data_IF_164193087160
#
_entry.id   IF_164193087160
#
_cell.length_a   1.000
_cell.length_b   1.000
_cell.length_c   1.000
_cell.angle_alpha   90.00
_cell.angle_beta   90.00
_cell.angle_gamma   90.00
#
_symmetry.space_group_name_H-M   'P 1'
#
loop_
_entity.id
_entity.type
_entity.pdbx_description
1 polymer ?
#
# COMPACT_ATOMS: atom_id res chain seq x y z
N UNK A 1 -5.93 16.67 45.22
CA UNK A 1 -6.16 15.48 44.18
C UNK A 1 -6.83 15.51 42.92
N UNK A 2 -5.79 14.66 42.37
CA UNK A 2 -6.25 15.14 40.52
C UNK A 2 -7.17 14.32 39.97
N UNK A 3 -8.48 15.64 39.63
CA UNK A 3 -9.91 14.36 39.33
C UNK A 3 -9.65 13.58 37.66
N UNK A 4 -9.93 12.87 38.10
CA UNK A 4 -10.39 11.95 36.68
C UNK A 4 -10.54 12.55 35.25
N UNK A 5 -9.89 12.42 33.95
CA UNK A 5 -10.81 13.31 32.97
C UNK A 5 -11.66 12.48 32.11
N UNK A 6 -12.84 12.25 32.99
CA UNK A 6 -14.37 11.47 32.67
C UNK A 6 -15.03 12.73 31.58
N UNK A 7 -15.73 12.22 30.81
CA UNK A 7 -17.04 12.44 30.39
C UNK A 7 -17.86 13.23 31.77
N UNK A 8 -18.27 14.41 31.80
CA UNK A 8 -18.84 14.89 32.60
C UNK A 8 -18.78 15.75 34.00
N UNK A 9 -17.47 15.05 34.17
CA UNK A 9 -16.26 15.51 35.18
C UNK A 9 -15.94 16.96 35.32
N UNK A 10 -15.96 17.46 34.07
CA UNK A 10 -15.32 18.62 33.78
C UNK A 10 -16.38 20.03 34.05
N UNK A 11 -16.46 21.19 35.06
CA UNK A 11 -17.51 22.22 35.03
C UNK A 11 -17.22 23.24 33.38
N UNK A 12 -17.95 23.90 33.16
CA UNK A 12 -17.96 24.52 32.12
C UNK A 12 -17.61 25.76 32.64
N UNK A 13 -16.50 26.55 32.91
CA UNK A 13 -15.88 27.80 32.67
C UNK A 13 -16.81 29.20 31.91
N UNK A 14 -17.71 29.19 32.62
CA UNK A 14 -18.85 30.30 31.89
C UNK A 14 -18.48 31.71 32.20
N UNK A 15 -17.14 32.14 33.22
CA UNK A 15 -16.58 33.52 33.87
C UNK A 15 -16.11 34.21 33.18
N UNK A 16 -15.80 33.61 32.05
CA UNK A 16 -14.22 34.66 30.99
C UNK A 16 -14.76 34.76 29.97
N UNK A 17 -15.34 35.74 29.10
CA UNK A 17 -15.32 35.82 27.71
C UNK A 17 -14.00 36.25 26.97
N UNK A 18 -13.23 35.18 27.18
CA UNK A 18 -12.04 35.03 26.54
C UNK A 18 -12.25 35.77 25.05
N UNK A 19 -11.58 36.23 24.03
CA UNK A 19 -11.13 36.32 22.58
C UNK A 19 -10.44 35.89 21.91
N UNK A 20 -10.98 34.67 21.55
CA UNK A 20 -10.27 33.64 20.84
C UNK A 20 -10.02 33.58 19.52
N UNK A 21 -8.58 34.65 19.00
CA UNK A 21 -8.12 34.80 17.81
C UNK A 21 -7.51 33.94 17.11
N UNK A 22 -8.11 33.42 15.97
CA UNK A 22 -7.56 32.24 15.28
C UNK A 22 -6.20 32.67 15.08
N UNK A 23 -5.19 31.75 15.48
CA UNK A 23 -3.68 32.05 15.05
C UNK A 23 -3.87 31.19 13.86
N UNK A 24 -2.48 32.50 12.79
CA UNK A 24 -2.51 32.30 11.71
C UNK A 24 -1.04 31.56 11.35
N UNK A 25 -0.82 30.22 12.32
CA UNK A 25 0.10 29.36 12.15
C UNK A 25 0.38 28.46 11.24
N UNK A 26 -0.41 28.20 10.82
CA UNK A 26 -0.39 27.42 9.38
C UNK A 26 -1.31 28.31 7.92
N UNK A 27 0.00 28.26 7.09
CA UNK A 27 -0.20 29.18 5.84
C UNK A 27 -0.46 28.27 4.61
N UNK A 28 -0.81 28.70 3.40
CA UNK A 28 -0.49 28.10 2.54
C UNK A 28 -0.02 28.99 1.50
N UNK A 29 1.21 28.53 0.92
CA UNK A 29 1.82 29.50 0.15
C UNK A 29 2.49 28.89 -1.22
N UNK A 30 2.03 29.38 -2.56
CA UNK A 30 2.60 28.55 -3.63
C UNK A 30 1.99 26.81 -3.21
N UNK A 31 1.51 26.58 -3.01
CA UNK A 31 0.10 24.90 -2.66
C UNK A 31 1.64 24.40 -1.98
N UNK A 32 2.16 24.57 -1.28
CA UNK A 32 2.81 24.59 0.01
C UNK A 32 2.13 24.45 1.55
N UNK A 33 1.75 24.22 2.46
CA UNK A 33 1.40 24.05 3.34
C UNK A 33 2.97 24.29 4.31
N UNK A 34 2.93 25.75 4.97
CA UNK A 34 3.57 25.86 6.09
C UNK A 34 3.26 26.32 7.45
N UNK A 35 3.94 26.50 8.20
CA UNK A 35 4.09 26.50 10.01
C UNK A 35 4.42 28.07 9.93
N UNK A 36 4.37 29.35 10.47
CA UNK A 36 4.85 30.53 10.78
C UNK A 36 5.73 30.63 11.50
N UNK A 37 5.94 30.18 12.59
CA UNK A 37 6.89 29.61 13.77
C UNK A 37 7.46 28.64 14.18
N UNK A 38 8.60 29.12 14.15
CA UNK A 38 9.86 28.06 15.23
C UNK A 38 9.23 27.75 16.26
N UNK A 39 8.44 26.80 16.49
CA UNK A 39 8.18 26.30 17.91
C UNK A 39 9.18 26.31 18.79
N UNK A 40 9.26 26.97 20.00
CA UNK A 40 10.42 26.13 20.95
C UNK A 40 10.54 24.64 21.55
N UNK A 41 11.69 24.23 20.87
CA UNK A 41 11.83 22.66 20.86
C UNK A 41 11.57 22.11 21.70
N UNK A 42 10.98 21.10 22.08
CA UNK A 42 10.88 20.41 23.44
C UNK A 42 9.70 19.05 22.35
N UNK A 43 10.43 18.66 21.00
CA UNK A 43 9.96 17.71 20.99
C UNK A 43 10.68 16.36 21.29
N UNK A 44 9.69 15.38 21.99
CA UNK A 44 10.27 14.07 22.46
C UNK A 44 11.03 13.52 21.36
N UNK A 45 11.97 12.50 20.73
CA UNK A 45 12.51 12.24 19.96
C UNK A 45 12.61 10.67 19.74
N UNK A 46 11.24 10.13 20.36
CA UNK A 46 10.34 9.09 20.28
C UNK A 46 9.35 9.56 18.84
N UNK A 47 8.88 10.71 18.60
CA UNK A 47 7.81 10.94 17.41
C UNK A 47 8.54 11.06 16.55
N UNK A 48 8.36 10.00 15.72
CA UNK A 48 9.26 10.44 13.88
C UNK A 48 7.91 11.04 13.13
N UNK A 49 8.03 12.61 13.28
CA UNK A 49 7.31 13.67 12.33
C UNK A 49 8.09 13.48 11.17
N UNK A 50 8.19 12.63 10.28
CA UNK A 50 9.42 12.73 9.28
C UNK A 50 8.52 13.96 8.08
N UNK A 51 8.35 15.23 8.50
CA UNK A 51 7.82 16.03 7.40
C UNK A 51 8.38 17.02 7.58
N UNK A 52 9.90 17.27 6.97
CA UNK A 52 11.26 18.28 6.56
C UNK A 52 11.52 17.82 5.63
N UNK A 53 11.02 18.18 4.74
CA UNK A 53 11.61 18.18 3.03
C UNK A 53 12.86 19.44 4.00
N UNK A 54 14.02 19.16 4.07
CA UNK A 54 15.23 20.64 4.15
C UNK A 54 15.01 21.22 2.68
N UNK A 55 14.48 22.45 2.09
CA UNK A 55 14.68 23.10 1.27
C UNK A 55 16.05 23.53 1.33
N UNK A 56 17.51 23.02 0.51
CA UNK A 56 18.37 23.43 0.60
C UNK A 56 18.48 24.69 -0.13
N UNK A 57 18.71 25.60 0.24
CA UNK A 57 19.29 26.92 -0.25
C UNK A 57 20.89 26.70 -1.06
N UNK A 58 20.93 27.67 -2.20
CA UNK A 58 22.74 28.22 -2.60
C UNK A 58 22.43 29.39 -2.87
N UNK A 59 23.48 30.29 -2.57
CA UNK A 59 23.92 31.16 -3.18
C UNK A 59 24.15 31.61 -4.55
N UNK A 60 23.16 32.25 -5.09
CA UNK A 60 23.65 32.87 -6.12
C UNK A 60 25.09 34.16 -6.20
N UNK A 61 25.85 33.78 -7.55
CA UNK A 61 26.55 34.95 -7.79
C UNK A 61 26.33 36.45 -7.09
N UNK A 62 25.23 36.83 -7.36
CA UNK A 62 24.87 38.20 -6.21
C UNK A 62 24.19 37.83 -4.94
N UNK A 63 24.86 36.78 -4.44
CA UNK A 63 24.76 36.24 -2.56
C UNK A 63 23.71 36.25 -2.56
N UNK A 64 22.43 36.20 -3.21
CA UNK A 64 21.42 36.37 -3.24
C UNK A 64 20.74 34.56 -2.42
N UNK A 65 20.09 34.16 -2.04
CA UNK A 65 19.93 32.46 -1.47
C UNK A 65 18.91 32.05 -2.35
N UNK A 66 19.09 31.59 -3.44
CA UNK A 66 17.57 30.96 -4.39
C UNK A 66 17.13 29.19 -3.82
N UNK A 67 16.03 29.37 -3.88
CA UNK A 67 15.63 27.60 -3.80
C UNK A 67 16.20 26.96 -5.17
N UNK A 68 17.19 25.96 -5.03
CA UNK A 68 17.58 25.38 -5.70
C UNK A 68 16.29 24.98 -6.75
N UNK A 69 16.35 25.37 -8.01
CA UNK A 69 15.08 25.06 -9.58
C UNK A 69 15.25 23.37 -9.31
N UNK A 70 16.40 22.86 -9.08
CA UNK A 70 16.49 21.05 -9.17
C UNK A 70 15.06 20.22 -8.66
N UNK A 71 14.60 20.87 -7.56
CA UNK A 71 13.40 20.23 -6.92
C UNK A 71 12.49 19.84 -7.57
N UNK A 72 12.46 18.26 -7.94
CA UNK A 72 11.04 18.18 -8.70
C UNK A 72 9.87 18.35 -7.55
N UNK A 73 8.61 18.15 -8.72
CA UNK A 73 7.98 18.35 -7.98
C UNK A 73 7.29 17.55 -6.59
N UNK A 74 7.31 17.44 -5.37
CA UNK A 74 7.07 16.61 -4.80
C UNK A 74 5.41 16.11 -5.18
N UNK A 75 5.17 14.55 -5.45
CA UNK A 75 4.10 14.07 -5.80
C UNK A 75 3.87 13.13 -4.87
N UNK A 76 3.16 12.97 -4.36
CA UNK A 76 2.34 11.79 -3.00
C UNK A 76 2.33 10.24 -3.67
N UNK A 77 2.85 9.53 -3.03
CA UNK A 77 2.89 8.00 -3.03
C UNK A 77 1.68 7.62 -3.94
N UNK A 78 0.59 7.75 -3.74
CA UNK A 78 -0.78 7.74 -3.57
C UNK A 78 -1.00 7.50 -5.15
N UNK A 79 -0.48 8.58 -6.24
CA UNK A 79 -0.29 9.46 -7.26
C UNK A 79 0.58 9.03 -8.16
N UNK A 80 1.64 8.54 -7.55
CA UNK A 80 2.89 7.94 -8.32
C UNK A 80 3.02 6.23 -8.39
N UNK A 81 1.91 5.89 -7.92
CA UNK A 81 1.89 4.22 -7.55
C UNK A 81 0.06 3.93 -7.87
N UNK A 82 -0.70 5.37 -8.59
CA UNK A 82 -1.92 4.89 -9.22
C UNK A 82 -1.81 3.68 -10.55
N UNK A 83 -2.18 3.17 -10.18
CA UNK A 83 -2.65 1.89 -11.45
C UNK A 83 -1.40 1.02 -11.39
N UNK A 84 -0.21 0.82 -10.63
CA UNK A 84 0.83 -0.12 -10.46
C UNK A 84 0.10 -1.11 -9.92
N UNK A 85 0.14 -2.30 -10.89
CA UNK A 85 -0.31 -3.63 -9.97
C UNK A 85 0.66 -4.71 -9.70
N UNK A 86 0.97 -5.84 -8.88
CA UNK A 86 1.52 -6.62 -9.24
C UNK A 86 0.13 -7.54 -9.84
N UNK A 87 0.96 -8.34 -10.38
CA UNK A 87 -0.11 -9.95 -10.88
C UNK A 87 0.89 -11.15 -11.10
N UNK A 88 0.36 -12.13 -10.79
CA UNK A 88 0.88 -13.21 -9.99
C UNK A 88 0.07 -14.73 -10.87
N UNK A 89 0.62 -15.18 -11.42
CA UNK A 89 -0.17 -16.55 -11.81
C UNK A 89 -0.02 -17.70 -10.61
N UNK A 90 -1.34 -18.23 -10.11
CA UNK A 90 -1.00 -19.26 -8.92
C UNK A 90 -2.53 -20.34 -9.13
N UNK A 91 -1.82 -21.86 -8.44
CA UNK A 91 -2.54 -22.42 -8.71
C UNK A 91 -3.03 -23.45 -7.06
N UNK A 92 -4.41 -23.61 -7.00
CA UNK A 92 -4.73 -24.46 -5.80
C UNK A 92 -4.64 -25.92 -6.56
N UNK A 93 -4.59 -27.04 -5.71
CA UNK A 93 -4.54 -28.31 -5.78
C UNK A 93 -6.26 -28.77 -4.65
N UNK A 94 -7.24 -28.90 -5.18
CA UNK A 94 -8.31 -29.59 -4.08
C UNK A 94 -8.82 -30.68 -4.19
N UNK A 95 -8.78 -31.59 -3.06
CA UNK A 95 -9.00 -32.48 -2.89
C UNK A 95 -10.77 -33.17 -3.62
N UNK A 96 -10.97 -33.53 -4.28
CA UNK A 96 -11.98 -33.99 -4.83
C UNK A 96 -12.76 -35.22 -4.50
N UNK A 97 -13.36 -35.39 -3.20
CA UNK A 97 -13.85 -36.75 -2.55
C UNK A 97 -15.07 -37.67 -4.04
N UNK A 98 -15.64 -37.31 -4.26
CA UNK A 98 -16.58 -37.73 -5.09
C UNK A 98 -15.93 -38.17 -6.43
N UNK A 99 -14.93 -37.84 -6.81
CA UNK A 99 -14.54 -38.18 -8.06
C UNK A 99 -13.32 -39.40 -7.78
N UNK A 100 -13.88 -40.64 -8.30
CA UNK A 100 -12.63 -41.97 -8.69
C UNK A 100 -12.49 -41.70 -9.60
N UNK A 101 -11.79 -40.85 -10.38
CA UNK A 101 -11.12 -41.05 -11.77
C UNK A 101 -9.89 -40.16 -11.52
N UNK A 102 -10.43 -38.46 -10.95
CA UNK A 102 -9.01 -37.52 -10.57
C UNK A 102 -9.64 -36.96 -9.20
N UNK A 103 -8.43 -37.71 -8.50
CA UNK A 103 -8.75 -37.23 -6.64
C UNK A 103 -8.36 -36.00 -6.45
N UNK A 104 -7.87 -35.21 -7.33
CA UNK A 104 -7.59 -33.94 -7.21
C UNK A 104 -7.80 -32.85 -8.22
N UNK A 105 -8.66 -32.10 -8.13
CA UNK A 105 -8.94 -31.01 -9.28
C UNK A 105 -7.88 -29.84 -9.03
N UNK A 106 -7.23 -29.31 -10.16
CA UNK A 106 -6.12 -27.89 -10.27
C UNK A 106 -7.20 -26.93 -10.67
N UNK A 107 -7.12 -25.75 -10.06
CA UNK A 107 -7.56 -24.49 -10.32
C UNK A 107 -6.94 -23.65 -10.08
N UNK A 108 -6.68 -22.69 -11.61
CA UNK A 108 -5.67 -22.00 -11.75
C UNK A 108 -6.23 -20.06 -10.93
N UNK A 109 -5.46 -19.39 -10.71
CA UNK A 109 -5.78 -18.59 -10.25
C UNK A 109 -4.59 -17.14 -10.78
N UNK A 110 -5.58 -15.79 -10.66
CA UNK A 110 -4.91 -15.04 -10.64
C UNK A 110 -4.92 -14.02 -9.56
N UNK A 111 -3.53 -14.03 -8.53
CA UNK A 111 -3.41 -12.79 -7.49
C UNK A 111 -2.97 -11.46 -8.18
N UNK A 112 -3.14 -10.22 -7.55
CA UNK A 112 -3.64 -8.47 -7.98
C UNK A 112 -3.16 -8.44 -6.59
N UNK A 113 -1.93 -7.55 -6.47
CA UNK A 113 -1.36 -6.77 -5.24
C UNK A 113 -1.70 -5.31 -5.71
N UNK A 114 -2.36 -4.67 -5.19
CA UNK A 114 -2.03 -3.40 -5.11
C UNK A 114 -1.05 -2.32 -4.88
N UNK A 115 -0.47 -1.91 -5.18
CA UNK A 115 0.77 -1.26 -4.52
C UNK A 115 0.62 0.10 -3.93
N UNK A 116 -0.60 0.57 -3.93
CA UNK A 116 -1.27 2.03 -4.03
C UNK A 116 -1.82 1.49 -2.32
N UNK A 117 -2.02 0.68 -2.31
CA UNK A 117 -3.21 0.38 -0.45
C UNK A 117 -2.81 -0.72 -0.26
N UNK A 118 -1.41 -1.61 -0.37
CA UNK A 118 -1.24 -2.97 -0.21
C UNK A 118 -2.71 -4.08 0.15
N UNK A 119 -3.33 -3.56 -0.80
CA UNK A 119 -5.01 -4.48 -0.69
C UNK A 119 -4.29 -5.70 -1.97
N UNK A 120 -5.46 -6.87 -2.00
CA UNK A 120 -5.14 -8.46 -2.85
C UNK A 120 -6.32 -8.59 -3.72
N UNK A 121 -6.30 -8.34 -4.72
CA UNK A 121 -7.44 -9.19 -5.04
C UNK A 121 -7.32 -10.75 -6.02
N UNK A 122 -8.28 -11.43 -5.63
CA UNK A 122 -7.95 -13.09 -6.56
C UNK A 122 -8.91 -12.93 -7.25
N UNK A 123 -8.89 -13.63 -8.57
CA UNK A 123 -9.45 -13.92 -9.64
C UNK A 123 -9.29 -15.35 -10.07
N UNK A 124 -10.29 -16.22 -10.43
CA UNK A 124 -10.28 -17.37 -11.17
C UNK A 124 -10.17 -16.96 -12.10
N UNK A 125 -9.54 -18.34 -12.58
CA UNK A 125 -9.55 -18.35 -14.15
C UNK A 125 -10.55 -19.76 -14.58
N UNK A 126 -11.62 -19.14 -14.93
CA UNK A 126 -13.00 -20.57 -15.02
C UNK A 126 -13.37 -20.21 -16.62
N UNK A 127 -12.71 -19.49 -17.23
CA UNK A 127 -13.15 -19.16 -18.62
C UNK A 127 -14.41 -18.57 -18.86
N UNK A 128 -15.13 -18.07 -17.58
CA UNK A 128 -16.30 -17.44 -17.73
C UNK A 128 -15.84 -15.74 -17.98
N UNK A 129 -16.85 -15.01 -17.57
CA UNK A 129 -17.28 -13.70 -17.43
C UNK A 129 -16.34 -13.02 -16.07
N UNK A 130 -15.43 -11.58 -16.15
CA UNK A 130 -14.65 -12.00 -15.12
C UNK A 130 -15.65 -11.46 -13.92
N UNK A 131 -16.85 -10.67 -13.43
CA UNK A 131 -17.73 -10.38 -12.61
C UNK A 131 -17.66 -11.85 -11.96
N UNK A 132 -18.02 -12.91 -12.78
CA UNK A 132 -18.24 -14.61 -12.18
C UNK A 132 -17.21 -15.20 -11.33
N UNK A 133 -15.90 -14.64 -11.73
CA UNK A 133 -14.74 -15.01 -11.58
C UNK A 133 -13.70 -14.38 -10.12
N UNK A 134 -14.72 -13.36 -9.79
CA UNK A 134 -14.12 -13.14 -8.34
C UNK A 134 -13.87 -14.12 -7.12
N UNK A 135 -12.94 -14.93 -6.98
CA UNK A 135 -12.62 -15.51 -5.90
C UNK A 135 -12.43 -14.87 -4.80
N UNK A 136 -11.90 -13.72 -4.80
CA UNK A 136 -11.62 -12.77 -3.69
C UNK A 136 -12.10 -11.25 -3.63
N UNK A 137 -12.44 -10.63 -3.20
CA UNK A 137 -12.90 -8.77 -3.70
C UNK A 137 -11.42 -8.61 -2.80
N UNK A 138 -11.10 -7.35 -3.71
CA UNK A 138 -9.96 -6.25 -3.23
C UNK A 138 -10.15 -5.74 -1.96
N UNK A 139 -9.22 -6.05 -0.82
CA UNK A 139 -9.13 -5.39 0.08
C UNK A 139 -7.61 -5.94 0.86
N UNK A 140 -7.40 -5.46 2.23
CA UNK A 140 -6.15 -6.07 3.21
C UNK A 140 -6.21 -7.01 3.57
N UNK A 141 -5.13 -8.69 3.42
CA UNK A 141 -5.55 -9.30 3.69
C UNK A 141 -4.25 -9.71 5.25
N UNK A 142 -4.74 -9.87 6.28
CA UNK A 142 -3.90 -10.57 7.46
C UNK A 142 -3.07 -11.49 7.26
N UNK A 143 -1.12 -11.65 7.49
CA UNK A 143 -0.62 -12.67 7.40
C UNK A 143 -1.33 -14.02 7.99
N UNK A 144 -1.51 -15.18 7.43
CA UNK A 144 -1.96 -16.63 8.52
C UNK A 144 -0.61 -16.27 9.90
N UNK A 145 -1.57 -17.38 11.05
CA UNK A 145 -0.58 -16.90 11.89
C UNK A 145 0.60 -17.85 11.94
N UNK A 146 0.66 -18.82 11.24
CA UNK A 146 1.88 -19.79 10.79
C UNK A 146 3.08 -19.18 10.91
N UNK A 147 3.18 -18.04 10.48
CA UNK A 147 4.39 -17.26 10.72
C UNK A 147 4.99 -16.25 12.33
N UNK A 148 4.97 -16.94 13.41
CA UNK A 148 5.83 -16.48 14.71
C UNK A 148 4.78 -15.94 15.21
N UNK A 149 3.84 -15.86 16.43
CA UNK A 149 2.97 -15.64 17.63
C UNK A 149 3.08 -14.40 17.92
N UNK A 150 4.11 -13.21 17.61
CA UNK A 150 4.31 -12.24 17.92
C UNK A 150 3.56 -10.68 16.81
N UNK A 151 3.55 -11.53 15.56
CA UNK A 151 3.02 -10.52 14.77
C UNK A 151 1.94 -11.25 14.39
N UNK A 152 0.67 -11.61 14.80
CA UNK A 152 -0.24 -11.79 14.93
C UNK A 152 -1.89 -10.61 13.81
N UNK A 153 -0.83 -9.74 13.94
CA UNK A 153 -1.49 -8.33 13.64
C UNK A 153 -1.07 -7.43 12.25
N UNK A 154 0.05 -8.28 11.40
CA UNK A 154 0.38 -7.77 10.26
C UNK A 154 -0.05 -8.10 9.17
N UNK A 155 0.06 -7.49 8.20
CA UNK A 155 -1.02 -7.13 6.92
C UNK A 155 0.08 -8.26 5.85
N UNK A 156 -0.07 -8.50 4.64
CA UNK A 156 0.57 -9.62 3.81
C UNK A 156 1.45 -8.22 3.06
N UNK A 157 2.10 -8.35 2.74
CA UNK A 157 2.97 -7.37 2.08
C UNK A 157 3.72 -8.13 0.73
N UNK A 158 4.32 -7.21 -0.31
CA UNK A 158 5.01 -7.65 -1.56
C UNK A 158 6.03 -8.45 -0.71
N UNK A 159 6.83 -8.47 -0.07
CA UNK A 159 7.54 -9.15 0.53
C UNK A 159 7.24 -10.85 1.03
N UNK A 160 6.08 -10.80 1.39
CA UNK A 160 5.80 -12.30 1.66
C UNK A 160 5.57 -13.54 -0.10
N UNK A 161 5.92 -12.69 -1.29
CA UNK A 161 6.16 -12.84 -2.18
C UNK A 161 7.21 -13.12 -2.75
N UNK A 162 7.88 -12.72 -2.06
CA UNK A 162 9.61 -12.81 -2.31
C UNK A 162 10.37 -14.36 -1.80
N UNK A 163 10.96 -14.67 -2.56
CA UNK A 163 11.34 -15.92 -2.80
C UNK A 163 10.80 -17.12 -1.85
N UNK A 164 9.85 -17.01 -2.28
CA UNK A 164 8.55 -17.92 -1.85
C UNK A 164 8.03 -18.95 -3.03
N UNK A 165 7.57 -19.73 -3.33
CA UNK A 165 6.52 -20.16 -4.53
C UNK A 165 5.31 -20.65 -3.72
N UNK A 166 5.22 -20.13 -2.46
CA UNK A 166 3.66 -20.55 -2.12
C UNK A 166 3.74 -19.42 -0.91
N UNK A 167 2.31 -18.64 -1.18
CA UNK A 167 1.22 -18.08 -0.46
C UNK A 167 -0.01 -18.83 0.00
N UNK A 168 0.00 -18.25 1.64
CA UNK A 168 -1.44 -18.31 2.05
C UNK A 168 -1.97 -17.31 2.52
N UNK A 169 -3.51 -17.46 1.94
CA UNK A 169 -4.81 -16.53 2.24
C UNK A 169 -5.63 -17.22 2.77
N UNK A 170 -6.13 -16.81 3.42
CA UNK A 170 -7.42 -17.17 4.12
C UNK A 170 -7.28 -18.89 4.80
N UNK A 171 -6.07 -19.30 4.46
CA UNK A 171 -5.79 -20.74 5.03
C UNK A 171 -5.60 -21.73 3.74
N UNK A 172 -5.72 -20.94 2.62
CA UNK A 172 -5.73 -21.55 1.33
C UNK A 172 -4.26 -21.26 0.79
N UNK A 173 -3.24 -22.15 0.19
CA UNK A 173 -2.14 -22.51 -0.12
C UNK A 173 -2.82 -22.29 -1.50
N UNK A 174 -1.79 -20.89 -2.12
CA UNK A 174 -1.37 -20.77 -3.66
C UNK A 174 -0.14 -21.17 -4.06
N UNK A 175 -0.11 -21.74 -5.29
CA UNK A 175 1.34 -22.37 -5.48
C UNK A 175 1.29 -20.85 -6.44
N UNK A 176 2.02 -20.33 -6.29
CA UNK A 176 2.46 -19.52 -7.22
C UNK A 176 3.65 -20.20 -8.85
N UNK A 177 3.05 -19.64 -9.82
CA UNK A 177 3.85 -20.51 -10.93
C UNK A 177 4.70 -19.70 -11.78
N UNK A 178 4.33 -18.30 -12.02
CA UNK A 178 5.07 -17.08 -12.84
C UNK A 178 3.96 -15.93 -12.20
N UNK A 179 4.89 -14.48 -12.92
CA UNK A 179 4.24 -13.49 -12.65
C UNK A 179 4.76 -12.43 -13.86
N UNK A 180 3.92 -11.22 -14.18
CA UNK A 180 4.42 -10.57 -15.49
C UNK A 180 5.65 -9.74 -15.29
N UNK A 181 5.94 -9.14 -16.73
CA UNK A 181 7.13 -8.76 -16.86
C UNK A 181 7.46 -7.53 -15.71
N UNK A 182 5.73 -6.75 -15.57
CA UNK A 182 6.04 -5.18 -14.61
C UNK A 182 6.37 -5.90 -13.42
N UNK A 183 5.81 -7.26 -12.60
CA UNK A 183 6.43 -7.33 -11.60
C UNK A 183 7.66 -7.66 -11.14
N UNK A 184 8.20 -8.26 -12.45
CA UNK A 184 9.81 -8.60 -12.34
C UNK A 184 10.37 -8.07 -12.26
N UNK A 185 10.78 -6.31 -12.78
CA UNK A 185 10.98 -5.59 -12.74
C UNK A 185 10.81 -4.61 -11.97
N UNK A 186 9.84 -4.67 -10.90
CA UNK A 186 9.67 -4.38 -9.52
C UNK A 186 10.34 -4.94 -9.25
N UNK A 187 10.26 -5.79 -9.00
CA UNK A 187 11.38 -6.79 -7.66
C UNK A 187 12.72 -6.46 -7.94
N UNK A 188 13.34 -6.76 -9.09
CA UNK A 188 14.19 -6.45 -9.20
C UNK A 188 15.05 -5.14 -9.02
N UNK A 189 14.07 -4.38 -9.34
CA UNK A 189 14.67 -2.53 -8.89
C UNK A 189 14.56 -2.72 -7.70
N UNK A 190 13.84 -3.21 -6.53
CA UNK A 190 14.01 -2.98 -5.32
C UNK A 190 15.01 -4.13 -4.69
N UNK A 191 15.78 -4.36 -5.62
CA UNK A 191 16.81 -5.85 -4.94
C UNK A 191 16.05 -6.83 -4.57
N UNK A 192 14.74 -7.27 -5.06
CA UNK A 192 14.26 -8.65 -4.42
C UNK A 192 14.31 -9.43 -5.58
N UNK A 193 14.59 -10.77 -5.16
CA UNK A 193 14.75 -12.06 -6.56
C UNK A 193 13.21 -12.53 -6.05
N UNK A 194 12.75 -13.13 -7.04
CA UNK A 194 11.23 -14.01 -7.18
C UNK A 194 11.90 -15.34 -7.58
N UNK A 195 10.83 -15.98 -6.86
CA UNK A 195 11.43 -17.99 -7.69
C UNK A 195 10.59 -18.26 -8.73
N UNK A 196 10.05 -17.67 -9.33
CA UNK A 196 8.76 -17.67 -10.20
C UNK A 196 9.51 -17.21 -11.32
N UNK A 197 9.53 -17.96 -13.14
CA UNK A 197 9.53 -17.12 -14.09
C UNK A 197 8.63 -16.05 -14.29
N UNK A 198 9.10 -14.86 -15.35
CA UNK A 198 8.26 -14.27 -16.20
C UNK A 198 7.61 -14.28 -17.03
N UNK A 199 6.12 -15.31 -16.69
CA UNK A 199 5.17 -15.18 -18.04
C UNK A 199 4.30 -14.18 -18.34
N UNK A 200 4.17 -13.58 -19.38
CA UNK A 200 3.53 -12.22 -19.70
C UNK A 200 2.50 -13.69 -20.68
N UNK A 201 0.85 -14.24 -19.82
CA UNK A 201 0.11 -13.94 -20.34
C UNK A 201 -0.42 -13.40 -21.86
N UNK A 202 0.38 -13.39 -22.83
CA UNK A 202 -0.49 -12.76 -23.97
C UNK A 202 -1.87 -12.68 -23.79
N UNK A 203 -2.40 -11.52 -23.72
CA UNK A 203 -3.63 -11.21 -23.88
C UNK A 203 -3.66 -11.71 -25.69
N UNK A 204 -4.44 -12.58 -25.91
CA UNK A 204 -4.68 -12.82 -27.36
C UNK A 204 -5.32 -11.53 -27.63
N UNK A 205 -4.58 -11.23 -28.56
CA UNK A 205 -4.95 -9.94 -29.72
C UNK A 205 -6.53 -10.17 -29.99
N UNK A 206 -7.13 -9.31 -30.25
CA UNK A 206 -8.66 -9.17 -30.37
C UNK A 206 -9.60 -8.76 -29.09
N UNK A 207 -9.48 -7.99 -28.30
CA UNK A 207 -10.61 -7.10 -28.20
C UNK A 207 -10.13 -5.66 -27.57
N UNK A 208 -9.66 -4.76 -29.23
CA UNK A 208 -9.84 -3.65 -29.05
C UNK A 208 -11.03 -3.45 -29.22
N UNK A 209 -11.69 -2.16 -28.22
CA UNK A 209 -12.62 -1.62 -29.02
C UNK A 209 -13.94 -2.25 -27.81
N UNK A 210 -14.59 -1.43 -26.86
CA UNK A 210 -15.83 -1.01 -26.53
C UNK A 210 -16.17 -0.71 -25.30
N UNK A 211 -15.35 0.75 -25.09
CA UNK A 211 -16.48 1.50 -23.94
C UNK A 211 -16.73 3.04 -24.94
N UNK A 212 -17.93 2.90 -25.68
CA UNK A 212 -18.61 4.14 -25.27
C UNK A 212 -19.48 4.28 -24.99
#
# INVERSE_FOLDING_TARGET
>A
QKLPIMPGMRRPNSSQRHRFPRSRMFEFKEGVGRTLMAMPTEVNPRDRVMTTSQLQFTPDASGFLRPSSSMSNFTPSFVTLDGKVLRFLATISDLVPENFRSRRRERQFTILYFLVDDSIQIIEDTGEAVSERIFMKRHKVLRSSTANVEDEQSFLSFYDFANTDRVVIYGRNFRLLACNRFTQQFFLANGIALKVPCQDHQTTKENDFLWT
#
